data_IF_104447853273
#
_entry.id   IF_104447853273
#
_cell.length_a   1.000
_cell.length_b   1.000
_cell.length_c   1.000
_cell.angle_alpha   90.00
_cell.angle_beta   90.00
_cell.angle_gamma   90.00
#
_symmetry.space_group_name_H-M   'P 1'
#
loop_
_entity.id
_entity.type
_entity.pdbx_description
1 polymer ?
#
# COMPACT_ATOMS: atom_id res chain seq x y z
N UNK A 1 1.02 -7.78 -30.92
CA UNK A 1 2.55 -7.97 -30.83
C UNK A 1 2.84 -8.95 -29.95
N UNK A 2 2.45 -8.50 -28.82
CA UNK A 2 3.35 -8.94 -27.17
C UNK A 2 3.12 -10.78 -27.80
N UNK A 3 1.86 -11.45 -28.32
CA UNK A 3 1.87 -12.65 -28.62
C UNK A 3 2.74 -13.26 -29.03
N UNK A 4 3.54 -12.69 -30.17
CA UNK A 4 4.37 -12.99 -31.09
C UNK A 4 5.57 -13.26 -30.79
N UNK A 5 5.75 -12.19 -29.15
CA UNK A 5 7.10 -11.88 -28.29
C UNK A 5 7.51 -13.09 -27.16
N UNK A 6 6.84 -14.21 -26.74
CA UNK A 6 6.45 -15.38 -25.80
C UNK A 6 5.85 -14.58 -24.77
N UNK A 7 4.80 -13.53 -24.74
CA UNK A 7 3.71 -13.85 -24.24
C UNK A 7 3.98 -11.83 -22.57
N UNK A 8 3.36 -12.45 -22.02
CA UNK A 8 3.90 -11.41 -20.77
C UNK A 8 4.02 -12.51 -19.49
N UNK A 9 4.96 -12.04 -18.57
CA UNK A 9 5.41 -12.78 -17.22
C UNK A 9 4.38 -11.83 -16.09
N UNK A 10 3.44 -12.58 -15.45
CA UNK A 10 2.89 -11.69 -14.48
C UNK A 10 3.64 -12.37 -13.46
N UNK A 11 4.05 -11.76 -12.21
CA UNK A 11 4.13 -11.66 -10.97
C UNK A 11 3.17 -11.25 -9.96
N UNK A 12 2.51 -11.60 -9.33
CA UNK A 12 1.12 -10.93 -8.40
C UNK A 12 1.78 -11.06 -6.81
N UNK A 13 1.25 -10.05 -5.89
CA UNK A 13 1.22 -10.64 -4.64
C UNK A 13 1.59 -11.63 -3.94
N UNK A 14 1.50 -12.29 -2.94
CA UNK A 14 1.24 -13.43 -2.19
C UNK A 14 0.06 -12.93 -1.24
N UNK A 15 0.11 -12.00 -0.53
CA UNK A 15 -0.99 -11.62 0.09
C UNK A 15 -1.55 -9.96 -0.51
N UNK A 16 -2.93 -9.91 -0.38
CA UNK A 16 -4.06 -9.01 -0.30
C UNK A 16 -3.73 -7.69 0.81
N UNK A 17 -2.65 -7.09 1.52
CA UNK A 17 -2.96 -6.06 2.46
C UNK A 17 -2.80 -5.03 2.02
N UNK A 18 -3.79 -3.78 2.90
CA UNK A 18 -3.58 -2.61 2.76
C UNK A 18 -3.16 -1.96 3.97
N UNK A 19 -2.83 -0.67 3.91
CA UNK A 19 -2.65 0.02 4.89
C UNK A 19 -3.96 0.82 5.74
N UNK A 20 -3.99 0.78 6.70
CA UNK A 20 -5.38 1.87 7.78
C UNK A 20 -4.04 2.58 8.43
N UNK A 21 -4.59 3.52 8.92
CA UNK A 21 -3.89 4.92 9.94
C UNK A 21 -4.70 5.54 10.57
N UNK A 22 -4.38 4.91 11.99
CA UNK A 22 -4.82 6.17 13.27
C UNK A 22 -3.55 7.48 13.28
N UNK A 23 -4.20 8.23 12.95
CA UNK A 23 -3.45 9.60 12.96
C UNK A 23 -3.20 10.81 14.49
N UNK A 24 -2.26 10.66 14.62
CA UNK A 24 -2.31 12.12 15.97
C UNK A 24 -1.37 12.76 16.12
N UNK A 25 -1.93 14.21 16.71
CA UNK A 25 -1.34 15.00 17.03
C UNK A 25 -0.68 15.77 17.87
N UNK A 26 0.16 16.44 18.08
CA UNK A 26 0.90 16.92 19.50
C UNK A 26 1.26 16.09 21.18
N UNK A 27 1.57 15.09 20.17
CA UNK A 27 1.82 14.07 21.54
C UNK A 27 3.78 13.96 21.69
N UNK A 28 3.24 13.67 22.89
CA UNK A 28 5.35 13.62 23.25
C UNK A 28 5.70 12.51 23.10
N UNK A 29 6.95 13.06 23.08
CA UNK A 29 8.32 11.74 22.06
C UNK A 29 7.73 10.32 22.77
N UNK A 30 7.48 9.39 21.91
CA UNK A 30 7.49 8.03 21.80
C UNK A 30 6.46 7.34 22.65
N UNK A 31 5.90 7.98 23.64
CA UNK A 31 4.27 8.22 23.97
C UNK A 31 3.91 6.58 23.51
N UNK A 32 3.45 7.14 22.34
CA UNK A 32 2.17 6.15 21.16
C UNK A 32 3.34 4.82 20.95
N UNK A 33 4.14 5.68 20.51
CA UNK A 33 4.78 4.02 20.15
C UNK A 33 5.27 3.21 21.03
N UNK A 34 5.46 3.62 22.38
CA UNK A 34 5.51 2.83 23.77
C UNK A 34 4.13 2.30 24.45
N UNK A 35 2.94 2.98 23.91
CA UNK A 35 1.59 2.29 23.94
C UNK A 35 1.55 1.52 22.76
N UNK A 36 1.73 1.01 21.83
CA UNK A 36 1.71 0.21 20.79
C UNK A 36 2.50 -0.66 20.85
N UNK A 37 3.71 -0.75 21.76
CA UNK A 37 4.15 -2.00 21.93
C UNK A 37 3.87 -2.61 22.84
N UNK A 38 3.36 -2.05 24.03
CA UNK A 38 2.90 -2.45 24.76
C UNK A 38 1.62 -3.32 24.75
N UNK A 39 0.12 -2.58 23.84
CA UNK A 39 -0.95 -3.31 23.85
C UNK A 39 -0.87 -4.04 22.33
N UNK A 40 -0.22 -4.64 21.81
CA UNK A 40 -0.16 -5.57 20.17
C UNK A 40 -1.16 -6.23 20.25
N UNK A 41 -1.54 -7.51 21.27
CA UNK A 41 -2.70 -8.15 21.38
C UNK A 41 -3.78 -7.51 21.70
N UNK A 42 -4.04 -6.14 22.55
CA UNK A 42 -5.41 -5.95 22.57
C UNK A 42 -5.49 -5.24 20.75
N UNK A 43 -4.52 -5.16 20.12
CA UNK A 43 -5.25 -4.54 18.64
C UNK A 43 -5.78 -5.79 17.94
N UNK A 44 -4.93 -7.06 18.37
CA UNK A 44 -5.39 -8.20 17.20
C UNK A 44 -7.16 -8.66 17.76
N UNK A 45 -7.47 -8.26 19.19
CA UNK A 45 -8.47 -8.72 19.73
C UNK A 45 -9.37 -7.92 18.91
N UNK A 46 -9.38 -6.84 19.22
CA UNK A 46 -10.35 -5.84 18.74
C UNK A 46 -10.50 -5.75 17.06
N UNK A 47 -9.58 -6.00 16.54
CA UNK A 47 -9.39 -6.08 15.08
C UNK A 47 -10.22 -7.53 14.64
N UNK A 48 -9.98 -8.64 15.36
CA UNK A 48 -11.24 -9.34 15.14
C UNK A 48 -12.67 -9.63 15.32
N UNK A 49 -12.67 -8.94 16.83
CA UNK A 49 -14.04 -8.55 16.97
C UNK A 49 -15.09 -7.46 16.21
N UNK A 50 -13.76 -6.37 15.47
CA UNK A 50 -14.71 -5.59 14.70
C UNK A 50 -15.31 -6.27 13.41
N UNK A 51 -14.63 -7.31 12.46
CA UNK A 51 -14.79 -7.57 11.41
C UNK A 51 -14.49 -9.30 11.35
N UNK A 52 -15.11 -9.79 12.58
CA UNK A 52 -15.26 -11.43 12.51
C UNK A 52 -15.10 -12.18 11.22
N UNK A 53 -15.97 -12.16 9.75
CA UNK A 53 -16.04 -12.30 8.77
C UNK A 53 -14.61 -12.41 7.65
N UNK A 54 -13.38 -11.32 8.27
CA UNK A 54 -12.34 -11.90 7.63
C UNK A 54 -11.58 -12.86 7.93
N UNK A 55 -11.83 -12.87 9.05
CA UNK A 55 -11.06 -14.15 9.87
C UNK A 55 -11.54 -15.22 9.77
N UNK A 56 -12.33 -15.36 9.18
CA UNK A 56 -12.97 -16.83 8.77
C UNK A 56 -12.43 -16.75 7.71
N UNK A 57 -11.96 -15.88 6.59
CA UNK A 57 -11.14 -15.65 5.69
C UNK A 57 -10.08 -16.50 5.27
N UNK A 58 -9.41 -16.54 6.68
CA UNK A 58 -8.13 -16.78 7.16
C UNK A 58 -7.03 -15.01 6.72
N UNK A 59 -7.80 -14.21 6.44
CA UNK A 59 -7.67 -12.58 6.57
C UNK A 59 -7.32 -12.04 7.57
N UNK A 60 -7.53 -10.48 8.22
CA UNK A 60 -7.59 -9.75 9.13
C UNK A 60 -6.38 -9.23 9.48
N UNK A 61 -5.89 -8.14 10.38
CA UNK A 61 -4.78 -7.71 11.04
C UNK A 61 -3.14 -8.58 10.93
N UNK A 62 -2.59 -7.91 10.17
CA UNK A 62 -0.90 -8.50 10.09
C UNK A 62 -0.49 -7.66 10.90
N UNK A 63 -0.28 -6.59 11.11
CA UNK A 63 1.06 -6.03 11.61
C UNK A 63 0.09 -4.12 12.19
N UNK A 64 0.99 -3.66 13.58
CA UNK A 64 0.53 -2.74 14.04
C UNK A 64 1.77 -2.20 14.58
N UNK A 65 2.01 -0.62 13.61
CA UNK A 65 3.33 0.03 14.06
C UNK A 65 3.31 1.38 14.17
N UNK A 66 3.95 2.29 14.77
CA UNK A 66 4.01 3.68 15.16
C UNK A 66 4.79 4.19 14.50
N UNK A 67 4.58 5.31 14.01
CA UNK A 67 5.78 5.84 12.63
C UNK A 67 5.99 7.28 12.98
N UNK A 68 6.65 8.02 13.42
CA UNK A 68 6.72 9.38 13.31
C UNK A 68 6.76 9.81 11.88
N UNK A 69 6.09 11.00 11.69
CA UNK A 69 5.51 11.52 10.46
C UNK A 69 6.39 13.18 10.59
N UNK A 70 6.07 13.56 11.68
CA UNK A 70 7.02 14.75 12.10
C UNK A 70 7.22 15.11 13.65
N UNK A 71 8.02 15.96 13.80
CA UNK A 71 8.16 16.44 15.55
C UNK A 71 6.76 16.32 16.22
N UNK A 72 5.66 17.01 16.04
CA UNK A 72 4.69 17.03 16.62
C UNK A 72 3.28 16.05 16.17
N UNK A 73 3.66 15.19 15.49
CA UNK A 73 2.65 13.86 14.62
C UNK A 73 3.03 12.86 14.05
N UNK A 74 2.56 11.98 14.94
CA UNK A 74 2.70 10.42 14.45
C UNK A 74 1.41 9.59 13.80
N UNK A 75 1.90 8.70 13.04
CA UNK A 75 1.15 7.41 12.73
C UNK A 75 0.92 6.03 13.03
N UNK A 76 -0.05 5.84 13.42
CA UNK A 76 0.14 3.81 13.55
C UNK A 76 -0.68 3.87 12.61
N UNK A 77 0.31 2.29 11.91
CA UNK A 77 -0.05 1.87 10.16
C UNK A 77 -0.26 0.32 10.91
N UNK A 78 -1.33 0.05 10.32
CA UNK A 78 -2.16 -1.45 10.67
C UNK A 78 -2.56 -1.65 9.41
N UNK A 79 -1.68 -3.06 8.80
CA UNK A 79 -1.46 -3.59 7.99
C UNK A 79 -2.42 -4.55 7.98
N UNK A 80 -3.66 -4.90 7.11
CA UNK A 80 -4.82 -5.67 7.06
C UNK A 80 -4.85 -6.15 5.79
N UNK A 81 -4.69 -7.66 6.25
CA UNK A 81 -5.10 -8.55 4.90
C UNK A 81 -6.69 -8.86 4.23
N UNK A 82 -6.96 -8.19 3.25
CA UNK A 82 -8.66 -8.07 3.03
C UNK A 82 -8.87 -9.29 2.44
N UNK A 83 -8.25 -9.81 1.86
CA UNK A 83 -7.73 -11.58 0.62
C UNK A 83 -8.69 -10.95 -0.57
N UNK A 84 -9.91 -11.41 -1.02
CA UNK A 84 -9.92 -11.17 -2.55
C UNK A 84 -11.11 -9.87 -2.22
N UNK A 85 -11.82 -8.98 -1.56
CA UNK A 85 -11.84 -8.27 -1.39
C UNK A 85 -11.34 -6.65 -1.72
N UNK A 86 -12.11 -5.85 -1.91
CA UNK A 86 -11.24 -4.38 -2.70
C UNK A 86 -11.03 -3.69 -1.31
N UNK A 87 -11.43 -3.92 -0.07
CA UNK A 87 -10.86 -3.94 1.44
C UNK A 87 -10.93 -2.23 2.04
N UNK A 88 -11.53 -1.55 1.30
CA UNK A 88 -11.39 0.01 2.12
C UNK A 88 -12.72 -0.03 3.06
N UNK A 89 -13.59 -0.57 2.85
CA UNK A 89 -14.70 -0.74 4.63
C UNK A 89 -14.44 -1.69 5.34
N UNK A 90 -13.08 -2.63 4.94
CA UNK A 90 -13.27 -3.75 6.02
C UNK A 90 -12.11 -2.75 6.50
N UNK A 91 -11.36 -2.42 6.34
CA UNK A 91 -9.86 -1.53 6.72
C UNK A 91 -10.64 -0.13 7.84
N UNK A 92 -11.42 0.20 7.59
CA UNK A 92 -12.35 1.32 8.07
C UNK A 92 -13.38 1.08 9.05
N UNK A 93 -13.58 0.12 9.03
CA UNK A 93 -14.51 -0.52 9.82
C UNK A 93 -13.42 -0.87 10.77
N UNK A 94 -12.10 -1.82 11.32
CA UNK A 94 -11.34 -1.96 11.93
C UNK A 94 -10.93 -0.87 12.60
N UNK A 95 -10.47 0.02 11.76
CA UNK A 95 -9.46 1.42 12.36
C UNK A 95 -10.52 2.03 13.13
N UNK A 96 -11.89 2.22 13.12
CA UNK A 96 -12.65 2.62 13.51
C UNK A 96 -13.29 2.05 15.41
N UNK A 97 -13.09 0.95 14.94
CA UNK A 97 -12.87 0.32 16.31
C UNK A 97 -11.59 0.36 17.40
N UNK A 98 -10.19 0.13 16.49
CA UNK A 98 -9.22 0.10 17.05
C UNK A 98 -9.03 2.07 17.91
N UNK A 99 -9.68 2.95 17.43
CA UNK A 99 -10.05 4.18 17.92
C UNK A 99 -9.89 4.02 19.39
N UNK A 100 -11.02 3.01 19.67
CA UNK A 100 -11.64 3.16 21.24
C UNK A 100 -10.00 2.38 22.19
N UNK A 101 -9.49 1.92 21.86
CA UNK A 101 -7.72 1.03 22.21
C UNK A 101 -7.51 2.21 22.79
N UNK A 102 -7.16 3.28 21.85
CA UNK A 102 -6.36 4.40 22.52
C UNK A 102 -7.32 5.78 22.55
N UNK A 103 -7.89 5.44 23.77
CA UNK A 103 -9.17 6.25 24.48
C UNK A 103 -8.29 7.25 25.25
N UNK A 104 -6.98 6.81 26.19
CA UNK A 104 -6.03 7.79 26.76
C UNK A 104 -5.26 8.72 25.64
N UNK A 105 -5.27 8.94 24.22
CA UNK A 105 -4.90 9.53 23.52
C UNK A 105 -6.40 10.61 23.00
N UNK A 106 -7.00 10.50 23.26
CA UNK A 106 -8.15 10.74 22.37
C UNK A 106 -8.07 12.29 22.19
N UNK A 107 -7.75 13.00 23.09
CA UNK A 107 -7.58 14.62 22.80
C UNK A 107 -6.71 14.87 22.05
N UNK A 108 -5.86 13.76 21.47
CA UNK A 108 -4.55 14.01 20.22
C UNK A 108 -5.03 13.19 18.92
N UNK A 109 -6.22 12.93 19.23
CA UNK A 109 -6.74 12.16 17.52
C UNK A 109 -7.46 12.98 16.95
N UNK A 110 -7.15 12.78 15.69
CA UNK A 110 -7.17 13.46 14.16
C UNK A 110 -8.27 12.38 13.51
N UNK A 111 -7.81 11.55 13.45
CA UNK A 111 -8.47 10.75 11.83
C UNK A 111 -8.50 8.80 12.00
N UNK A 112 -8.90 8.04 11.71
CA UNK A 112 -8.88 6.78 11.47
C UNK A 112 -9.45 6.72 10.12
N UNK A 113 -7.94 6.01 9.18
CA UNK A 113 -8.60 6.75 7.38
C UNK A 113 -7.84 5.56 6.64
N UNK A 114 -8.23 4.84 5.33
CA UNK A 114 -6.84 3.70 4.72
C UNK A 114 -6.21 4.45 3.96
N UNK A 115 -5.14 4.04 3.76
CA UNK A 115 -4.22 4.72 2.95
C UNK A 115 -3.96 3.85 1.54
N UNK A 116 -4.13 4.71 0.26
CA UNK A 116 -4.05 4.27 -1.05
C UNK A 116 -2.62 4.18 -1.55
N UNK A 117 -1.97 4.04 -0.81
CA UNK A 117 -0.16 3.67 -0.71
C UNK A 117 0.01 2.01 -0.56
N UNK A 118 -0.42 1.45 -1.48
CA UNK A 118 -0.71 0.11 -1.67
C UNK A 118 0.20 -0.61 -2.18
N UNK A 119 1.63 -0.35 -1.33
CA UNK A 119 2.92 -1.12 -1.32
C UNK A 119 3.02 -2.67 -1.41
N UNK A 120 2.07 -3.37 -0.55
CA UNK A 120 1.68 -4.73 -0.27
C UNK A 120 0.91 -5.39 -1.79
N UNK A 121 0.26 -4.48 -2.61
CA UNK A 121 -0.66 -5.23 -3.66
C UNK A 121 0.08 -4.84 -4.75
N UNK A 122 1.14 -4.87 -5.22
CA UNK A 122 2.30 -4.58 -6.36
C UNK A 122 1.98 -5.66 -7.32
N UNK A 123 1.65 -5.80 -8.44
CA UNK A 123 1.65 -6.70 -9.63
C UNK A 123 2.47 -6.09 -10.63
N UNK A 124 3.48 -7.05 -11.02
CA UNK A 124 4.87 -6.81 -11.81
C UNK A 124 4.29 -7.49 -12.97
N UNK A 125 4.17 -6.70 -14.15
CA UNK A 125 4.38 -7.68 -15.75
C UNK A 125 5.80 -7.36 -16.23
N UNK A 126 6.19 -8.23 -16.73
CA UNK A 126 7.70 -8.30 -17.31
C UNK A 126 7.12 -9.04 -19.20
N UNK A 127 8.32 -8.47 -20.44
CA UNK A 127 7.90 -9.16 -21.41
C UNK A 127 9.56 -8.95 -21.74
N UNK A 128 9.76 -9.57 -22.77
CA UNK A 128 11.46 -10.39 -22.94
C UNK A 128 11.27 -10.02 -24.31
N UNK A 129 11.91 -8.84 -25.34
CA UNK A 129 12.12 -8.64 -26.61
C UNK A 129 13.64 -9.25 -27.13
N UNK A 130 13.96 -9.34 -28.37
CA UNK A 130 15.03 -9.23 -28.59
C UNK A 130 15.13 -7.84 -29.45
N UNK A 131 16.81 -7.52 -29.59
CA UNK A 131 16.69 -6.37 -30.47
C UNK A 131 16.19 -6.42 -31.82
N UNK A 132 16.39 -7.30 -32.46
CA UNK A 132 15.40 -7.25 -33.83
C UNK A 132 14.41 -7.45 -33.85
N UNK A 133 13.97 -7.80 -32.91
CA UNK A 133 12.06 -7.97 -32.96
C UNK A 133 11.62 -6.61 -32.34
N UNK A 134 12.94 -5.64 -32.14
CA UNK A 134 12.25 -4.61 -31.55
C UNK A 134 12.58 -3.05 -32.74
N UNK A 135 13.37 -3.61 -34.18
CA UNK A 135 13.50 -3.32 -34.77
C UNK A 135 15.37 -2.08 -35.09
N UNK A 136 15.86 -3.24 -34.08
CA UNK A 136 17.46 -2.92 -34.21
C UNK A 136 17.50 -2.25 -32.86
N UNK A 137 19.33 -2.27 -32.66
CA UNK A 137 20.29 -1.63 -31.73
C UNK A 137 19.46 -0.25 -31.63
N UNK A 138 19.74 0.37 -32.27
CA UNK A 138 19.33 2.10 -32.26
C UNK A 138 17.89 2.66 -31.51
N UNK A 139 17.12 1.34 -31.82
CA UNK A 139 15.81 1.50 -31.17
C UNK A 139 15.68 1.08 -29.76
N UNK A 140 16.30 0.00 -29.62
CA UNK A 140 16.36 -0.49 -27.47
C UNK A 140 17.40 0.18 -27.15
N UNK A 141 18.42 1.28 -27.69
CA UNK A 141 18.95 2.54 -27.18
C UNK A 141 17.66 4.11 -27.22
N UNK A 142 17.06 4.00 -27.76
CA UNK A 142 16.03 4.98 -27.71
C UNK A 142 15.19 4.32 -26.62
N UNK A 143 14.56 3.23 -26.48
CA UNK A 143 13.52 2.95 -25.33
C UNK A 143 13.83 3.20 -23.89
N UNK A 144 15.38 2.72 -24.19
CA UNK A 144 16.29 2.93 -22.46
C UNK A 144 16.56 4.51 -21.52
N UNK A 145 17.05 5.28 -23.28
CA UNK A 145 17.15 6.64 -22.90
C UNK A 145 15.88 7.34 -22.26
N UNK A 146 14.78 7.22 -23.07
CA UNK A 146 13.43 7.37 -22.96
C UNK A 146 13.08 7.08 -21.69
N UNK A 147 13.13 5.80 -21.04
CA UNK A 147 12.76 5.33 -19.62
C UNK A 147 14.22 6.34 -18.78
N UNK A 148 14.90 6.54 -18.74
CA UNK A 148 15.82 7.00 -18.11
C UNK A 148 15.57 8.54 -17.71
N UNK A 149 15.06 9.01 -19.49
CA UNK A 149 14.71 10.67 -19.07
C UNK A 149 13.22 10.86 -18.05
N UNK A 150 12.43 9.66 -18.26
CA UNK A 150 11.25 9.61 -17.55
C UNK A 150 12.00 9.63 -15.75
N UNK A 151 12.51 9.39 -15.61
CA UNK A 151 13.32 9.24 -14.10
C UNK A 151 13.62 10.30 -13.27
N UNK A 152 14.30 10.99 -14.45
CA UNK A 152 15.05 12.59 -14.24
C UNK A 152 13.94 13.47 -14.54
N UNK A 153 12.99 13.22 -15.14
CA UNK A 153 11.96 15.01 -15.45
C UNK A 153 10.48 14.43 -15.13
N UNK A 154 9.90 15.10 -13.85
CA UNK A 154 8.95 15.04 -13.56
C UNK A 154 7.46 15.18 -14.57
N UNK A 155 7.28 16.03 -15.41
CA UNK A 155 6.73 16.32 -16.77
C UNK A 155 6.48 14.92 -17.38
N UNK A 156 7.60 14.05 -17.66
CA UNK A 156 7.53 12.70 -18.48
C UNK A 156 6.96 11.65 -17.46
N UNK A 157 7.93 11.96 -16.53
CA UNK A 157 7.44 10.62 -15.56
C UNK A 157 5.67 10.82 -15.48
N UNK A 158 5.18 11.87 -15.23
CA UNK A 158 3.87 12.14 -15.07
C UNK A 158 2.82 11.22 -16.27
N UNK A 159 3.28 11.71 -17.26
CA UNK A 159 2.98 11.80 -18.75
C UNK A 159 2.45 10.29 -18.77
N UNK A 160 3.43 9.43 -18.98
CA UNK A 160 4.16 8.25 -18.97
C UNK A 160 3.55 7.07 -18.47
N UNK A 161 2.87 7.67 -16.26
CA UNK A 161 2.11 7.06 -15.69
C UNK A 161 0.71 7.11 -16.30
N UNK A 162 0.22 8.05 -16.51
CA UNK A 162 -1.06 8.38 -17.30
C UNK A 162 -1.05 7.62 -18.65
N UNK A 163 0.00 7.73 -19.57
CA UNK A 163 -0.32 6.89 -20.98
C UNK A 163 -0.24 4.89 -20.36
N UNK A 164 0.51 4.61 -19.62
CA UNK A 164 0.67 2.88 -19.06
C UNK A 164 -1.10 2.53 -18.31
N UNK A 165 -2.01 3.84 -17.99
CA UNK A 165 -3.12 4.13 -17.18
C UNK A 165 -4.26 3.81 -18.91
N UNK A 166 -3.92 4.72 -19.49
CA UNK A 166 -4.14 3.99 -20.69
C UNK A 166 -4.47 2.92 -21.73
N UNK A 167 -3.47 2.39 -21.28
CA UNK A 167 -3.38 1.03 -21.93
C UNK A 167 -3.89 -0.36 -21.26
N UNK A 168 -4.18 0.23 -20.02
CA UNK A 168 -4.42 -1.04 -19.14
C UNK A 168 -5.74 -0.77 -19.03
N UNK A 169 -6.05 0.68 -19.41
CA UNK A 169 -7.83 0.76 -19.92
C UNK A 169 -8.63 0.23 -21.20
N UNK A 170 -8.12 0.09 -21.80
CA UNK A 170 -8.02 -0.06 -23.37
C UNK A 170 -8.32 -1.55 -23.57
#
# INVERSE_FOLDING_TARGET
LLNNLGGLHVKSPRQTAMFGQLLFYQTADDAIAQFVSANQQAFFECAKHAKPSIYRRNGGLLSVNARRVSPTQVSVDFLIDTKEAMGANIVNTILEAERAVFSSFEANFLGAILSNYATEQVVTVSAEVTVQQIGGQHIAEKIVALNDFAKHDIYRATTENKGIFNGISA
#
